data_IF_993625270530
#
_entry.id   IF_993625270530
#
_cell.length_a   1.000
_cell.length_b   1.000
_cell.length_c   1.000
_cell.angle_alpha   90.00
_cell.angle_beta   90.00
_cell.angle_gamma   90.00
#
_symmetry.space_group_name_H-M   'P 1'
#
loop_
_entity.id
_entity.type
_entity.pdbx_description
1 polymer ?
#
# COMPACT_ATOMS: atom_id res chain seq x y z
N UNK A 1 -4.51 6.25 -12.10
CA UNK A 1 -3.78 7.22 -12.66
C UNK A 1 -3.87 8.82 -11.19
N UNK A 2 -2.33 9.05 -10.61
CA UNK A 2 -2.82 9.85 -10.05
C UNK A 2 -2.04 11.23 -10.11
N UNK A 3 -2.65 12.39 -9.60
CA UNK A 3 -2.65 13.63 -10.55
C UNK A 3 -2.84 14.60 -9.32
N UNK A 4 -1.34 15.66 -8.70
CA UNK A 4 -1.44 16.41 -7.76
C UNK A 4 -0.83 17.60 -8.51
N UNK A 5 -1.64 18.52 -8.73
CA UNK A 5 -1.36 19.67 -9.26
C UNK A 5 -1.02 20.70 -7.85
N UNK A 6 0.63 21.38 -8.34
CA UNK A 6 0.36 22.60 -7.27
C UNK A 6 -0.66 23.43 -7.20
N UNK A 7 -0.58 24.15 -6.34
CA UNK A 7 -1.43 25.40 -5.54
C UNK A 7 -0.24 26.38 -5.21
N UNK A 8 -0.84 27.43 -6.23
CA UNK A 8 -0.32 28.57 -5.91
C UNK A 8 0.88 29.04 -5.00
N UNK A 9 0.42 29.43 -3.71
CA UNK A 9 1.47 29.50 -3.01
C UNK A 9 2.28 28.68 -2.45
N UNK A 10 2.02 27.19 -2.83
CA UNK A 10 2.77 26.29 -1.93
C UNK A 10 4.23 26.20 -2.08
N UNK A 11 5.33 25.64 -1.14
CA UNK A 11 6.24 25.50 -0.80
C UNK A 11 6.40 24.15 -1.17
N UNK A 12 7.75 24.05 -2.70
CA UNK A 12 7.72 22.61 -3.06
C UNK A 12 7.61 21.74 -2.04
N UNK A 13 8.27 21.50 -0.21
CA UNK A 13 8.14 20.63 0.19
C UNK A 13 7.03 19.78 0.76
N UNK A 14 6.11 20.80 1.07
CA UNK A 14 4.29 20.47 1.22
C UNK A 14 4.02 20.25 -0.36
N UNK A 15 4.08 20.22 -1.39
CA UNK A 15 3.81 19.47 -2.90
C UNK A 15 4.01 18.02 -2.63
N UNK A 16 5.29 18.06 -2.43
CA UNK A 16 6.17 16.22 -2.10
C UNK A 16 5.24 15.48 -1.42
N UNK A 17 4.90 16.45 -0.35
CA UNK A 17 4.33 15.49 0.88
C UNK A 17 3.33 15.10 0.69
N UNK A 18 2.38 16.06 -0.36
CA UNK A 18 0.74 15.69 -0.64
C UNK A 18 1.20 14.56 -1.69
N UNK A 19 2.08 14.47 -2.63
CA UNK A 19 2.24 13.75 -3.36
C UNK A 19 2.65 12.19 -2.97
N UNK A 20 3.33 11.86 -2.11
CA UNK A 20 4.03 10.65 -1.37
C UNK A 20 2.73 10.51 -0.16
N UNK A 21 1.80 11.21 0.17
CA UNK A 21 0.68 10.58 0.65
C UNK A 21 -0.37 10.17 -0.31
N UNK A 22 -0.96 10.87 -1.45
CA UNK A 22 -1.56 10.32 -2.29
C UNK A 22 -1.01 9.24 -3.12
N UNK A 23 0.35 8.53 -3.01
CA UNK A 23 1.30 7.50 -3.76
C UNK A 23 0.71 6.44 -2.67
N UNK A 24 1.18 6.85 -1.27
CA UNK A 24 0.32 6.05 -0.38
C UNK A 24 -0.83 5.79 -0.07
N UNK A 25 -1.67 6.37 -0.41
CA UNK A 25 -3.62 5.92 -0.03
C UNK A 25 -3.75 5.33 -1.28
N UNK A 26 -3.34 5.45 -2.26
CA UNK A 26 -3.76 5.20 -3.88
C UNK A 26 -3.50 3.75 -4.14
N UNK A 27 -2.51 2.88 -3.18
CA UNK A 27 -1.61 1.33 -3.44
C UNK A 27 -1.56 1.39 -4.67
N UNK A 28 -0.87 2.44 -6.05
CA UNK A 28 -0.50 2.04 -6.83
C UNK A 28 0.73 1.37 -7.11
N UNK A 29 1.54 1.37 -6.30
CA UNK A 29 2.99 0.50 -6.42
C UNK A 29 2.55 -0.64 -5.54
N UNK A 30 2.03 -0.87 -5.17
CA UNK A 30 1.78 -2.36 -3.88
C UNK A 30 0.66 -3.24 -5.60
N UNK A 31 -0.23 -2.54 -6.08
CA UNK A 31 -0.68 -3.26 -7.14
C UNK A 31 -0.14 -3.51 -7.89
N UNK A 32 0.94 -2.80 -8.47
CA UNK A 32 1.64 -2.92 -9.41
C UNK A 32 2.79 -3.76 -9.51
N UNK A 33 3.38 -3.71 -8.33
CA UNK A 33 3.92 -5.27 -7.53
C UNK A 33 3.37 -6.49 -7.89
N UNK A 34 1.80 -5.98 -7.47
CA UNK A 34 1.17 -7.87 -7.24
C UNK A 34 0.77 -8.08 -8.06
N UNK A 35 0.83 -7.38 -9.70
CA UNK A 35 0.55 -7.63 -10.98
C UNK A 35 1.79 -8.03 -11.64
N UNK A 36 2.75 -7.46 -11.27
CA UNK A 36 4.06 -7.92 -11.83
C UNK A 36 4.53 -9.59 -12.68
N UNK A 37 3.43 -10.22 -11.99
CA UNK A 37 3.94 -11.86 -12.36
C UNK A 37 2.64 -12.32 -12.34
N UNK A 38 2.57 -13.50 -12.65
CA UNK A 38 1.20 -14.03 -12.77
C UNK A 38 1.30 -14.78 -11.75
N UNK A 39 0.31 -14.89 -11.01
CA UNK A 39 0.08 -15.50 -9.71
C UNK A 39 -1.24 -16.65 -10.05
N UNK A 40 -0.62 -18.05 -9.39
CA UNK A 40 -2.33 -19.00 -9.38
C UNK A 40 -3.40 -18.68 -8.30
N UNK A 41 -4.49 -18.92 -8.09
CA UNK A 41 -5.07 -19.05 -6.97
C UNK A 41 -4.67 -19.61 -5.98
N UNK A 42 -4.88 -18.55 -4.86
CA UNK A 42 -4.13 -19.33 -3.49
C UNK A 42 -5.36 -20.77 -3.11
N UNK A 43 -4.68 -21.82 -2.44
CA UNK A 43 -5.09 -23.19 -2.30
C UNK A 43 -5.58 -22.48 -0.73
N UNK A 44 -6.44 -23.73 -0.40
CA UNK A 44 -6.73 -23.12 1.33
C UNK A 44 -5.54 -23.28 2.17
N UNK A 45 -4.74 -23.94 2.07
CA UNK A 45 -3.52 -23.66 2.90
C UNK A 45 -2.58 -22.54 3.35
N UNK A 46 -2.18 -22.02 1.65
CA UNK A 46 -1.98 -20.90 1.29
C UNK A 46 -3.03 -19.31 2.10
N UNK A 47 -4.00 -19.42 1.71
CA UNK A 47 -4.98 -18.69 2.35
C UNK A 47 -5.05 -18.89 4.07
N UNK A 48 -5.06 -19.69 4.44
CA UNK A 48 -4.77 -20.00 5.60
C UNK A 48 -3.29 -19.35 6.37
N UNK A 49 -2.42 -19.01 5.77
CA UNK A 49 -1.09 -18.93 6.23
C UNK A 49 -0.98 -17.46 5.80
N UNK A 50 -1.54 -16.84 4.88
CA UNK A 50 -1.67 -15.23 5.01
C UNK A 50 -2.86 -14.66 6.13
N UNK A 51 -3.71 -15.75 6.35
CA UNK A 51 -4.36 -15.20 7.19
C UNK A 51 -4.02 -14.88 8.78
N UNK A 52 -3.35 -16.37 9.03
CA UNK A 52 -2.20 -16.26 10.22
C UNK A 52 -0.99 -15.48 10.32
N UNK A 53 -0.64 -14.77 9.26
CA UNK A 53 0.86 -13.87 9.16
C UNK A 53 -0.03 -12.55 9.28
N UNK A 54 -1.14 -12.01 8.74
CA UNK A 54 -1.82 -11.15 9.15
C UNK A 54 -2.45 -10.91 10.38
N UNK A 55 -3.00 -11.93 11.13
CA UNK A 55 -2.99 -11.86 12.34
C UNK A 55 -2.21 -11.31 13.20
N UNK A 56 -1.11 -12.15 13.25
CA UNK A 56 0.42 -11.83 13.96
C UNK A 56 0.72 -10.93 13.87
N UNK A 57 0.80 -10.25 12.49
CA UNK A 57 1.19 -8.48 12.35
C UNK A 57 0.08 -7.38 13.01
N UNK A 58 -1.06 -8.16 13.15
CA UNK A 58 -1.90 -6.70 13.66
C UNK A 58 -2.00 -7.21 15.16
N UNK A 59 -1.18 -8.39 15.81
CA UNK A 59 -1.17 -8.47 17.54
C UNK A 59 0.14 -7.39 17.68
N UNK A 60 1.44 -7.72 17.16
CA UNK A 60 2.55 -7.25 17.07
C UNK A 60 2.22 -5.52 16.99
N UNK A 61 1.54 -5.13 16.00
CA UNK A 61 1.29 -3.97 16.17
C UNK A 61 0.41 -3.31 17.13
N UNK A 62 -0.11 -3.70 17.82
CA UNK A 62 -1.35 -3.52 18.79
C UNK A 62 -0.65 -3.69 20.37
N UNK A 63 0.50 -4.16 20.46
CA UNK A 63 1.59 -4.19 21.72
C UNK A 63 1.29 -5.47 22.09
N UNK A 64 0.42 -6.73 22.01
CA UNK A 64 0.14 -8.08 22.43
C UNK A 64 0.88 -9.17 21.91
#
# INVERSE_FOLDING_TARGET
>A
MIEVKRKGQERFDSLLRRFNREIQQSSILTDAKKTRYFEKEPNRTMRRESAIRKNTRRRIKQGY
#
